data_IF_846957414788
#
_entry.id   IF_846957414788
#
_cell.length_a   1.000
_cell.length_b   1.000
_cell.length_c   1.000
_cell.angle_alpha   90.00
_cell.angle_beta   90.00
_cell.angle_gamma   90.00
#
_symmetry.space_group_name_H-M   'P 1'
#
loop_
_entity.id
_entity.type
_entity.pdbx_description
1 polymer ?
#
# COMPACT_ATOMS: atom_id res chain seq x y z
N UNK A 1 -12.11 -0.69 2.15
CA UNK A 1 -11.03 -1.95 1.89
C UNK A 1 -10.65 -2.29 3.22
N UNK A 2 -10.28 -3.66 3.23
CA UNK A 2 -9.50 -4.57 4.07
C UNK A 2 -7.88 -4.07 4.18
N UNK A 3 -7.39 -3.87 5.57
CA UNK A 3 -6.21 -3.52 5.96
C UNK A 3 -5.06 -4.74 5.24
N UNK A 4 -5.69 -5.71 5.01
CA UNK A 4 -4.04 -6.92 4.41
C UNK A 4 -4.26 -6.66 2.90
N UNK A 5 -5.73 -6.81 2.53
CA UNK A 5 -5.63 -6.05 1.35
C UNK A 5 -4.72 -5.03 0.01
N UNK A 6 -5.18 -3.99 1.26
CA UNK A 6 -4.12 -2.64 0.88
C UNK A 6 -2.40 -3.38 1.25
N UNK A 7 -2.28 -3.83 2.30
CA UNK A 7 -0.70 -4.20 2.39
C UNK A 7 0.01 -5.40 1.48
N UNK A 8 -0.90 -6.15 0.92
CA UNK A 8 -0.04 -6.96 -0.22
C UNK A 8 -0.83 -6.12 -1.60
N UNK A 9 -1.54 -5.70 -1.86
CA UNK A 9 -1.62 -4.52 -3.11
C UNK A 9 -0.20 -3.44 -2.83
N UNK A 10 -0.08 -2.76 -2.02
CA UNK A 10 1.31 -2.01 -2.01
C UNK A 10 2.45 -2.58 -1.83
N UNK A 11 2.64 -3.99 -1.08
CA UNK A 11 4.04 -4.80 -1.51
C UNK A 11 3.87 -5.23 -3.26
N UNK A 12 2.66 -5.55 -3.71
CA UNK A 12 2.90 -5.67 -4.88
C UNK A 12 3.28 -4.87 -6.06
N UNK A 13 3.12 -3.28 -5.23
CA UNK A 13 3.60 -2.34 -6.28
C UNK A 13 5.18 -2.22 -6.51
N UNK A 14 5.65 -2.45 -4.86
CA UNK A 14 6.83 -2.19 -5.13
C UNK A 14 7.57 -2.82 -5.46
N UNK A 15 6.88 -4.44 -5.56
CA UNK A 15 7.95 -5.10 -6.81
C UNK A 15 8.02 -6.86 -5.52
N UNK A 16 7.43 -6.70 -4.46
CA UNK A 16 7.42 -7.85 -3.59
C UNK A 16 6.15 -8.85 -4.12
N UNK A 17 6.58 -9.95 -4.89
CA UNK A 17 6.05 -10.88 -5.67
C UNK A 17 5.44 -12.57 -4.41
N UNK A 18 5.81 -12.42 -3.29
CA UNK A 18 6.32 -13.47 -2.31
C UNK A 18 5.13 -13.06 -1.13
N UNK A 19 4.65 -11.84 -0.57
CA UNK A 19 3.98 -11.22 -0.05
C UNK A 19 2.62 -10.56 -0.51
N UNK A 20 2.94 -9.77 -1.48
CA UNK A 20 2.08 -9.37 -2.44
C UNK A 20 1.17 -9.88 -3.23
N UNK A 21 0.23 -9.02 -3.48
CA UNK A 21 -1.10 -9.71 -3.95
C UNK A 21 -1.12 -8.96 -5.28
N UNK A 22 -1.53 -9.18 -7.10
CA UNK A 22 -2.04 -7.84 -7.62
C UNK A 22 -3.11 -7.46 -7.15
N UNK A 23 -3.55 -5.90 -7.14
CA UNK A 23 -4.82 -6.24 -7.09
C UNK A 23 -6.05 -5.88 -8.44
N UNK A 24 -6.85 -5.63 -8.48
CA UNK A 24 -7.63 -5.20 -9.44
C UNK A 24 -7.44 -4.13 -9.74
N UNK A 25 -8.17 -3.96 -10.71
CA UNK A 25 -7.95 -2.56 -11.84
C UNK A 25 -8.14 -1.51 -11.48
N UNK A 26 -9.20 -1.70 -10.56
CA UNK A 26 -9.50 -0.17 -9.81
C UNK A 26 -8.31 0.34 -8.93
N UNK A 27 -7.87 -0.70 -7.77
CA UNK A 27 -6.98 -0.45 -6.83
C UNK A 27 -5.56 -0.50 -7.31
N UNK A 28 -5.35 -1.44 -8.27
CA UNK A 28 -4.17 -0.91 -9.21
C UNK A 28 -4.14 0.69 -10.15
N UNK A 29 -5.02 1.43 -10.41
CA UNK A 29 -5.02 2.24 -10.79
C UNK A 29 -5.36 3.67 -9.87
N UNK A 30 -5.66 3.63 -9.12
CA UNK A 30 -5.55 4.30 -7.71
C UNK A 30 -3.98 4.35 -6.91
N UNK A 31 -3.73 3.21 -6.96
CA UNK A 31 -2.04 3.31 -6.72
C UNK A 31 -1.05 4.26 -7.44
N UNK A 32 -1.45 3.94 -8.88
CA UNK A 32 -0.69 4.29 -9.67
C UNK A 32 -0.66 6.05 -9.66
N UNK A 33 -2.16 6.68 -9.13
CA UNK A 33 -2.31 7.72 -9.49
C UNK A 33 -2.37 8.25 -7.83
N UNK A 34 -2.07 7.74 -6.63
CA UNK A 34 -1.41 8.09 -5.79
C UNK A 34 0.23 7.83 -6.08
N UNK A 35 1.04 7.05 -6.66
CA UNK A 35 2.77 7.14 -7.15
C UNK A 35 2.62 8.53 -7.52
N UNK A 36 2.50 8.79 -9.02
CA UNK A 36 2.76 10.00 -10.14
C UNK A 36 1.99 11.36 -9.27
N UNK A 37 1.09 11.68 -8.43
CA UNK A 37 0.47 12.76 -7.33
C UNK A 37 1.74 13.57 -7.09
N UNK A 38 1.72 14.73 -7.22
CA UNK A 38 2.07 15.26 -6.36
C UNK A 38 1.63 16.19 -4.68
N UNK A 39 2.54 16.51 -4.10
CA UNK A 39 1.40 16.04 -2.35
C UNK A 39 0.23 16.85 -2.21
N UNK A 40 0.12 18.23 -3.10
CA UNK A 40 -1.52 18.68 -3.14
C UNK A 40 -2.49 17.63 -3.61
N UNK A 41 -1.95 17.05 -4.44
CA UNK A 41 -3.47 16.43 -4.98
C UNK A 41 -3.22 14.60 -4.09
N UNK A 42 -2.30 14.61 -3.26
CA UNK A 42 -1.80 13.48 -2.74
C UNK A 42 -2.77 13.53 -1.83
N UNK A 43 -2.91 14.47 -0.76
CA UNK A 43 -3.26 15.27 0.37
C UNK A 43 -5.20 15.20 -0.03
N UNK A 44 -5.62 15.20 -1.35
CA UNK A 44 -6.62 15.32 -1.04
C UNK A 44 -7.38 14.14 -1.34
N UNK A 45 -6.26 12.72 -2.36
CA UNK A 45 -6.13 11.62 -2.46
C UNK A 45 -6.48 10.82 -0.76
N UNK A 46 -5.72 11.63 0.38
CA UNK A 46 -5.86 11.05 1.49
C UNK A 46 -7.10 11.02 2.24
N UNK A 47 -7.77 12.36 1.64
CA UNK A 47 -9.77 12.93 2.10
C UNK A 47 -10.12 11.82 1.90
N UNK A 48 -10.26 10.78 0.90
CA UNK A 48 -10.88 9.82 0.15
C UNK A 48 -10.72 8.40 0.48
N UNK A 49 -9.09 8.47 0.33
CA UNK A 49 -8.51 7.01 1.01
C UNK A 49 -7.24 6.72 1.58
N UNK A 50 -7.79 7.33 2.73
CA UNK A 50 -6.31 7.26 3.86
C UNK A 50 -5.65 6.49 4.50
N UNK A 51 -6.11 5.22 4.38
CA UNK A 51 -5.29 4.16 4.73
C UNK A 51 -4.49 3.55 3.26
N UNK A 52 -4.89 3.84 2.15
CA UNK A 52 -3.78 3.75 1.36
C UNK A 52 -3.27 4.63 0.92
N UNK A 53 -3.10 5.84 1.08
CA UNK A 53 -2.12 7.30 1.21
C UNK A 53 -1.17 6.91 2.18
N UNK A 54 -1.36 6.33 3.12
CA UNK A 54 -1.04 6.10 4.42
C UNK A 54 0.32 5.49 4.60
N UNK A 55 -0.07 4.19 3.91
CA UNK A 55 0.44 2.83 3.98
C UNK A 55 1.40 3.43 2.37
N UNK A 56 0.87 3.54 1.47
CA UNK A 56 1.96 4.04 0.37
C UNK A 56 3.02 5.29 0.78
N UNK A 57 2.53 5.64 1.26
CA UNK A 57 3.58 6.76 1.95
C UNK A 57 4.61 6.59 2.93
N UNK A 58 4.25 5.71 3.57
CA UNK A 58 5.08 4.61 4.88
C UNK A 58 5.89 4.33 3.96
N UNK A 59 5.63 3.54 2.67
CA UNK A 59 6.69 2.41 1.98
C UNK A 59 7.53 3.48 1.39
N UNK A 60 7.10 4.68 0.81
CA UNK A 60 7.75 5.23 -0.46
C UNK A 60 8.80 6.25 0.24
N UNK A 61 8.74 6.65 1.46
CA UNK A 61 9.31 7.60 2.29
C UNK A 61 9.67 7.39 3.56
N UNK A 62 9.75 5.91 4.09
CA UNK A 62 10.36 5.86 5.01
C UNK A 62 11.32 4.54 4.49
N UNK A 63 12.40 4.25 5.61
CA UNK A 63 13.89 4.04 4.85
C UNK A 63 13.10 2.21 5.25
N UNK A 64 12.10 1.96 6.40
CA UNK A 64 11.62 0.50 6.65
C UNK A 64 10.45 0.14 6.84
N UNK A 65 10.14 1.18 5.29
CA UNK A 65 8.86 0.97 5.08
C UNK A 65 8.08 -0.12 4.67
N UNK A 66 8.51 -0.56 3.65
CA UNK A 66 8.48 -1.83 3.02
C UNK A 66 8.31 -2.67 3.90
N UNK A 67 9.35 -3.16 4.82
CA UNK A 67 9.44 -4.65 6.20
C UNK A 67 8.65 -4.24 6.96
N UNK A 68 8.18 -2.98 7.55
CA UNK A 68 7.05 -2.80 8.31
C UNK A 68 5.46 -3.17 7.62
N UNK A 69 5.01 -3.10 6.47
CA UNK A 69 4.16 -4.04 5.63
C UNK A 69 4.59 -4.95 5.45
N UNK A 70 5.28 -5.69 5.22
CA UNK A 70 5.64 -7.37 5.17
C UNK A 70 5.12 -7.97 6.81
N UNK A 71 5.70 -7.13 7.96
CA UNK A 71 5.72 -7.96 9.40
C UNK A 71 4.34 -7.76 9.27
N UNK A 72 2.95 -7.09 9.40
CA UNK A 72 1.67 -7.01 9.18
C UNK A 72 1.24 -8.01 8.37
N UNK A 73 1.53 -8.02 6.68
CA UNK A 73 1.11 -9.25 6.20
C UNK A 73 1.47 -10.69 6.90
N UNK A 74 2.70 -10.72 7.17
CA UNK A 74 3.01 -12.13 7.95
C UNK A 74 2.08 -12.51 9.39
N UNK A 75 1.82 -11.57 9.95
CA UNK A 75 1.38 -11.27 11.02
C UNK A 75 -0.20 -11.75 10.63
N UNK A 76 -0.68 -11.64 9.82
CA UNK A 76 -2.50 -11.67 9.47
C UNK A 76 -2.53 -12.58 9.02
N UNK A 77 -1.47 -13.45 8.19
CA UNK A 77 -1.42 -14.78 7.34
C UNK A 77 -0.69 -16.09 7.82
N UNK A 78 -0.44 -15.80 9.16
CA UNK A 78 -0.01 -17.18 10.24
C UNK A 78 -0.37 -17.06 11.35
N UNK A 79 -1.59 -17.49 11.85
CA UNK A 79 -2.04 -17.74 13.27
C UNK A 79 -1.40 -18.21 13.90
N UNK A 80 -1.21 -17.91 15.09
CA UNK A 80 -0.57 -18.33 16.17
C UNK A 80 -1.12 -19.95 16.74
#
# INVERSE_FOLDING_TARGET
MDQVEIDRAILWHFGDQGLGKQPGDFMYRLIRAIAVADPSNRDKLATAFPQLVAVFADVAYTPDGLERVRQRVIAAVVPA
#
